data_IF_462077674813
#
_entry.id   IF_462077674813
#
_cell.length_a   1.000
_cell.length_b   1.000
_cell.length_c   1.000
_cell.angle_alpha   90.00
_cell.angle_beta   90.00
_cell.angle_gamma   90.00
#
_symmetry.space_group_name_H-M   'P 1'
#
loop_
_entity.id
_entity.type
_entity.pdbx_description
1 polymer ?
#
# COMPACT_ATOMS: atom_id res chain seq x y z
N UNK A 1 6.12 13.65 -9.26
CA UNK A 1 7.18 12.21 -9.96
C UNK A 1 7.52 11.33 -9.67
N UNK A 2 6.96 9.92 -10.28
CA UNK A 2 7.24 8.72 -9.73
C UNK A 2 8.72 8.47 -9.46
N UNK A 3 8.67 7.60 -8.50
CA UNK A 3 10.16 7.56 -7.67
C UNK A 3 10.67 6.58 -8.76
N UNK A 4 11.55 6.52 -9.78
CA UNK A 4 11.52 5.34 -10.62
C UNK A 4 13.07 6.05 -11.11
N UNK A 5 13.70 5.57 -10.67
CA UNK A 5 14.99 6.53 -11.17
C UNK A 5 15.34 5.83 -12.71
N UNK A 6 15.91 7.24 -13.72
CA UNK A 6 16.29 6.62 -14.81
C UNK A 6 16.97 5.31 -15.44
N UNK A 7 17.85 5.13 -14.45
CA UNK A 7 18.68 3.90 -14.73
C UNK A 7 17.45 2.51 -14.65
N UNK A 8 16.60 2.29 -14.30
CA UNK A 8 15.37 1.37 -14.01
C UNK A 8 14.74 1.58 -15.30
N UNK A 9 14.07 1.80 -15.68
CA UNK A 9 12.98 2.28 -17.19
C UNK A 9 12.80 1.59 -18.12
N UNK A 10 14.34 1.32 -18.40
CA UNK A 10 14.76 0.09 -19.55
C UNK A 10 14.03 -1.15 -18.92
N UNK A 11 14.82 -2.08 -17.42
CA UNK A 11 14.47 -3.17 -17.24
C UNK A 11 12.88 -3.33 -16.74
N UNK A 12 12.24 -2.02 -16.21
CA UNK A 12 11.23 -2.13 -16.07
C UNK A 12 9.53 -2.30 -17.36
N UNK A 13 10.34 -1.72 -18.38
CA UNK A 13 9.73 -1.88 -20.02
C UNK A 13 10.00 -3.44 -20.17
N UNK A 14 10.92 -4.15 -20.05
CA UNK A 14 11.23 -5.64 -19.63
C UNK A 14 10.42 -6.40 -19.55
N UNK A 15 10.39 -5.82 -18.25
CA UNK A 15 9.47 -6.67 -17.12
C UNK A 15 8.20 -6.51 -17.60
N UNK A 16 7.44 -5.43 -17.79
CA UNK A 16 6.14 -5.10 -18.06
C UNK A 16 5.83 -6.04 -19.52
N UNK A 17 6.73 -6.28 -20.67
CA UNK A 17 6.51 -6.93 -21.46
C UNK A 17 6.59 -8.53 -21.11
N UNK A 18 6.97 -8.98 -20.45
CA UNK A 18 7.19 -10.61 -19.33
C UNK A 18 5.89 -11.06 -19.01
N UNK A 19 5.41 -9.86 -18.02
CA UNK A 19 4.03 -10.35 -16.95
C UNK A 19 3.02 -9.84 -16.99
N UNK A 20 2.29 -10.50 -16.87
CA UNK A 20 0.89 -9.87 -16.26
C UNK A 20 0.60 -8.98 -15.08
N UNK A 21 0.30 -7.53 -15.14
CA UNK A 21 0.50 -6.79 -13.86
C UNK A 21 -1.02 -7.38 -13.08
N UNK A 22 -0.97 -7.57 -11.68
CA UNK A 22 -2.07 -7.99 -11.52
C UNK A 22 -1.98 -7.18 -10.51
N UNK A 23 -2.72 -5.79 -10.29
CA UNK A 23 -2.62 -4.99 -9.28
C UNK A 23 -3.70 -5.51 -8.06
N UNK A 24 -2.70 -5.32 -6.73
CA UNK A 24 -4.17 -5.70 -6.00
C UNK A 24 -5.43 -4.74 -5.75
N UNK A 25 -6.18 -5.81 -5.29
CA UNK A 25 -7.53 -4.82 -5.33
C UNK A 25 -7.67 -4.04 -4.31
N UNK A 26 -7.90 -2.89 -4.77
CA UNK A 26 -8.62 -1.86 -3.76
C UNK A 26 -9.94 -1.58 -3.87
N UNK A 27 -10.98 -0.94 -2.82
CA UNK A 27 -12.48 -0.35 -2.89
C UNK A 27 -12.38 0.82 -2.31
N UNK A 28 -13.34 1.78 -2.93
CA UNK A 28 -13.98 2.91 -2.36
C UNK A 28 -14.48 2.57 -0.88
N UNK A 29 -15.22 3.49 -0.67
CA UNK A 29 -16.13 3.03 0.74
C UNK A 29 -17.19 2.44 0.85
N UNK A 30 -17.88 2.40 -0.51
CA UNK A 30 -18.82 1.66 -1.14
C UNK A 30 -19.02 0.28 -1.68
N UNK A 31 -17.53 0.12 -1.16
CA UNK A 31 -17.58 -1.58 -1.72
C UNK A 31 -17.22 -1.61 -3.45
N UNK A 32 -16.62 -0.35 -4.25
CA UNK A 32 -16.50 -0.26 -5.65
C UNK A 32 -14.61 -1.00 -5.57
N UNK A 33 -14.82 -1.49 -6.83
CA UNK A 33 -13.24 -1.33 -7.22
C UNK A 33 -12.74 -0.50 -8.00
N UNK A 34 -11.99 0.11 -7.21
CA UNK A 34 -10.94 1.41 -7.51
C UNK A 34 -10.09 0.95 -8.92
N UNK A 35 -10.27 1.74 -9.91
CA UNK A 35 -9.17 1.39 -11.15
C UNK A 35 -7.70 1.56 -11.08
N UNK A 36 -6.83 0.62 -11.12
CA UNK A 36 -5.21 0.76 -10.80
C UNK A 36 -4.76 2.52 -11.81
N UNK A 37 -5.76 2.65 -12.59
CA UNK A 37 -5.01 4.28 -13.00
C UNK A 37 -5.32 5.42 -11.77
N UNK A 38 -6.33 5.04 -10.71
CA UNK A 38 -7.22 6.35 -9.96
C UNK A 38 -6.12 5.78 -8.22
N UNK A 39 -5.36 4.27 -8.38
CA UNK A 39 -4.69 4.08 -7.00
C UNK A 39 -3.66 5.48 -6.69
N UNK A 40 -3.21 5.99 -7.48
CA UNK A 40 -1.99 7.25 -6.67
C UNK A 40 -3.00 8.58 -6.04
N UNK A 41 -4.51 9.18 -6.97
CA UNK A 41 -5.33 10.12 -6.49
C UNK A 41 -6.54 9.02 -5.12
N UNK A 42 -6.24 8.06 -5.11
CA UNK A 42 -7.65 7.34 -3.82
C UNK A 42 -6.76 6.87 -2.99
N UNK A 43 -5.34 6.39 -3.04
CA UNK A 43 -4.94 5.46 -1.79
C UNK A 43 -3.90 6.22 -1.56
N UNK A 44 -3.53 7.63 -1.98
CA UNK A 44 -1.81 7.78 -1.26
C UNK A 44 -2.59 9.24 -0.51
N UNK A 45 -2.14 8.61 1.18
CA UNK A 45 -2.71 9.32 2.08
C UNK A 45 -4.01 8.90 3.09
N UNK A 46 -4.79 8.13 1.96
CA UNK A 46 -6.00 7.72 2.40
C UNK A 46 -6.20 6.49 3.65
N UNK A 47 -6.98 6.65 4.58
CA UNK A 47 -6.67 5.47 5.92
C UNK A 47 -7.63 4.48 5.03
N UNK A 48 -7.19 3.15 4.93
CA UNK A 48 -7.78 2.13 4.40
C UNK A 48 -7.46 1.17 5.56
N UNK A 49 -8.65 -0.01 5.55
CA UNK A 49 -8.60 -1.01 6.05
C UNK A 49 -8.07 -2.16 5.57
N UNK A 50 -6.83 -2.95 5.72
CA UNK A 50 -6.25 -3.81 4.80
C UNK A 50 -6.92 -5.30 5.48
N UNK A 51 -7.00 -5.81 4.28
CA UNK A 51 -7.38 -7.69 4.54
C UNK A 51 -6.12 -8.41 4.43
N UNK A 52 -5.27 -9.00 5.49
CA UNK A 52 -3.86 -9.81 5.00
C UNK A 52 -4.26 -11.58 5.43
N UNK A 53 -3.51 -11.99 5.01
CA UNK A 53 -3.74 -13.75 5.43
C UNK A 53 -2.19 -13.63 5.83
N UNK A 54 -2.08 -14.67 6.48
CA UNK A 54 -1.13 -14.72 7.51
C UNK A 54 -0.43 -16.14 6.65
N UNK A 55 0.27 -17.02 5.95
CA UNK A 55 0.98 -17.72 5.66
C UNK A 55 2.20 -18.79 6.74
N UNK A 56 2.81 -19.68 7.39
CA UNK A 56 3.37 -20.27 7.89
C UNK A 56 4.12 -21.40 7.16
N UNK A 57 5.14 -21.31 6.82
CA UNK A 57 5.78 -22.70 5.85
C UNK A 57 7.02 -22.93 6.79
N UNK A 58 6.63 -24.00 7.06
CA UNK A 58 7.78 -25.01 7.66
C UNK A 58 8.73 -25.63 6.50
N UNK A 59 9.90 -24.86 6.18
CA UNK A 59 10.66 -25.84 5.38
C UNK A 59 11.61 -26.51 6.18
N UNK A 60 11.72 -28.23 5.97
CA UNK A 60 11.70 -28.95 6.60
C UNK A 60 13.28 -29.20 6.73
N UNK A 61 13.52 -29.69 5.30
CA UNK A 61 15.05 -29.36 4.76
C UNK A 61 16.19 -28.32 5.70
N UNK A 62 15.45 -27.08 5.38
CA UNK A 62 16.34 -26.02 6.08
C UNK A 62 16.45 -25.97 7.36
N UNK A 63 15.19 -26.71 7.98
CA UNK A 63 14.74 -26.45 9.72
C UNK A 63 14.05 -24.77 9.78
N UNK A 64 13.43 -24.39 8.81
CA UNK A 64 13.24 -22.96 9.10
C UNK A 64 11.72 -22.68 8.96
N UNK A 65 11.40 -21.93 9.86
CA UNK A 65 9.81 -20.94 9.69
C UNK A 65 10.02 -19.96 9.19
N UNK A 66 8.84 -20.05 8.00
CA UNK A 66 8.66 -18.48 7.05
C UNK A 66 7.23 -18.35 7.71
N UNK A 67 7.74 -17.08 7.82
CA UNK A 67 6.22 -16.50 7.99
C UNK A 67 6.03 -15.30 6.99
N UNK A 68 4.89 -15.35 6.07
CA UNK A 68 4.66 -14.16 5.00
C UNK A 68 3.16 -13.88 5.25
N UNK A 69 2.83 -12.59 5.52
CA UNK A 69 2.11 -11.75 5.45
C UNK A 69 1.68 -11.17 3.67
N UNK A 70 0.53 -12.02 3.76
CA UNK A 70 -0.06 -11.22 1.51
C UNK A 70 -1.34 -10.54 2.25
N UNK A 71 -1.33 -9.54 1.54
CA UNK A 71 -2.43 -8.68 1.31
C UNK A 71 -2.84 -8.71 0.24
N UNK A 72 -4.39 -9.42 0.69
CA UNK A 72 -5.80 -9.70 -0.13
C UNK A 72 -6.53 -8.30 -0.46
N UNK A 73 -6.79 -7.32 0.29
CA UNK A 73 -7.35 -6.24 -0.74
C UNK A 73 -7.60 -5.22 0.71
N UNK A 74 -7.88 -3.87 0.16
CA UNK A 74 -7.75 -2.88 0.56
C UNK A 74 -9.43 -2.10 0.59
N UNK A 75 -9.51 -1.46 1.11
CA UNK A 75 -10.83 -0.76 1.42
C UNK A 75 -10.64 0.62 2.13
N UNK A 76 -11.03 1.61 1.92
CA UNK A 76 -11.05 3.01 1.55
C UNK A 76 -11.79 3.45 2.92
N UNK A 77 -11.61 4.28 3.93
CA UNK A 77 -12.49 4.24 5.26
C UNK A 77 -12.16 6.04 5.07
N UNK A 78 -11.48 6.81 4.90
CA UNK A 78 -11.34 8.05 4.54
C UNK A 78 -10.67 8.36 3.05
N UNK A 79 -11.33 9.48 2.69
CA UNK A 79 -10.48 9.83 1.39
C UNK A 79 -9.51 10.26 2.45
N UNK A 80 -7.83 10.99 0.99
CA UNK A 80 -6.71 11.31 1.35
C UNK A 80 -6.85 12.72 1.99
N UNK A 81 -6.36 12.42 2.99
CA UNK A 81 -6.04 14.06 3.84
C UNK A 81 -4.94 14.95 2.98
N UNK A 82 -5.52 16.10 2.50
CA UNK A 82 -4.89 17.18 2.17
C UNK A 82 -3.30 17.11 2.26
N UNK A 83 -2.63 17.33 2.07
CA UNK A 83 -1.04 17.16 2.44
C UNK A 83 -0.61 18.96 3.19
N UNK A 84 -0.20 18.84 4.45
CA UNK A 84 0.01 19.76 4.58
C UNK A 84 1.17 20.61 4.22
N UNK A 85 0.41 21.94 3.88
CA UNK A 85 1.74 22.88 2.88
C UNK A 85 3.04 22.97 4.14
N UNK A 86 3.16 22.74 4.88
CA UNK A 86 4.18 22.81 6.18
C UNK A 86 4.85 21.79 5.98
N UNK A 87 6.69 22.18 5.48
CA UNK A 87 7.14 21.14 5.60
C UNK A 87 7.62 20.58 6.89
N UNK A 88 7.30 21.01 7.97
CA UNK A 88 7.37 20.90 8.90
C UNK A 88 6.05 19.71 9.85
N UNK A 89 5.25 20.02 9.23
CA UNK A 89 3.89 19.10 9.46
C UNK A 89 3.89 18.31 8.74
N UNK A 90 4.64 17.85 7.41
CA UNK A 90 4.69 16.75 6.85
C UNK A 90 5.61 16.00 7.59
N UNK A 91 6.91 16.23 7.87
CA UNK A 91 7.94 15.47 8.32
C UNK A 91 7.04 14.21 9.93
N UNK A 92 5.61 15.24 10.63
CA UNK A 92 5.04 13.87 11.58
C UNK A 92 4.31 13.11 10.90
N UNK A 93 3.81 13.17 9.38
CA UNK A 93 2.83 11.90 9.00
C UNK A 93 3.80 10.90 8.58
N UNK A 94 5.04 10.76 8.63
CA UNK A 94 6.07 9.29 8.69
C UNK A 94 5.93 8.66 9.88
N UNK A 95 5.19 9.40 11.15
CA UNK A 95 6.10 8.81 12.53
C UNK A 95 4.68 8.08 12.63
N UNK A 96 3.22 7.61 11.69
CA UNK A 96 1.95 7.15 11.83
C UNK A 96 1.33 7.46 12.46
N UNK A 97 -0.03 6.95 13.14
CA UNK A 97 -0.72 7.34 13.86
C UNK A 97 -0.37 7.46 15.35
N UNK A 98 -0.36 8.49 15.94
CA UNK A 98 -0.72 8.69 17.80
C UNK A 98 -1.77 8.31 18.08
N UNK A 99 -2.37 7.22 18.45
CA UNK A 99 -3.42 7.34 19.21
C UNK A 99 -3.41 7.90 20.11
N UNK A 100 -3.70 9.04 20.45
CA UNK A 100 -3.99 9.89 21.65
C UNK A 100 -5.85 9.58 21.50
N UNK A 101 -6.44 9.03 22.69
CA UNK A 101 -7.68 9.08 23.18
C UNK A 101 -7.47 9.88 23.71
N UNK A 102 -8.32 10.59 23.49
CA UNK A 102 -9.33 11.51 24.30
C UNK A 102 -10.10 11.35 25.09
N UNK A 103 -9.64 10.60 26.28
CA UNK A 103 -10.72 10.47 27.29
C UNK A 103 -11.38 11.75 27.67
N UNK A 104 -12.95 12.15 27.89
CA UNK A 104 -13.45 12.81 28.35
C UNK A 104 -13.30 12.59 29.99
#
# INVERSE_FOLDING_TARGET
TWPVADRCKGHLQDVASKHNICPLPAYDWNHVLIPPLQYEAQLKGALVEAHMAFYHHHVKKSRRNIFEAVLRELIVLSPPAPMPSSRFKRCRLNDGPCTEQCNK
#
